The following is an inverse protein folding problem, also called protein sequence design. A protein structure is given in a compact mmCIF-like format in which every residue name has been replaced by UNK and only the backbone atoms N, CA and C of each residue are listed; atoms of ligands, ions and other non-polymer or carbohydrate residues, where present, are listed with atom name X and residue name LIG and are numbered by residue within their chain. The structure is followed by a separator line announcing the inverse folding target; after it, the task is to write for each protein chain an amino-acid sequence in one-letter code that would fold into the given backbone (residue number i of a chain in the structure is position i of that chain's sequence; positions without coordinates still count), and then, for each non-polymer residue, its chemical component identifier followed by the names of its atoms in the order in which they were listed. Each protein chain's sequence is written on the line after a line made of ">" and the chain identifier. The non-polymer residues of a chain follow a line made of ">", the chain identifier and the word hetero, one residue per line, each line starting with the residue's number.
data_IF_518111764614
#
_entry.id   IF_518111764614
#
_cell.length_a   1.000
_cell.length_b   1.000
_cell.length_c   1.000
_cell.angle_alpha   90.00
_cell.angle_beta   90.00
_cell.angle_gamma   90.00
#
_symmetry.space_group_name_H-M   'P 1'
#
loop_
_entity.id
_entity.type
_entity.pdbx_description
1 polymer ?
#
# COMPACT_ATOMS: atom_id res chain seq x y z
N UNK A 1 23.05 -4.66 -36.83
CA UNK A 1 22.94 -4.11 -35.91
C UNK A 1 21.95 -4.85 -34.44
N UNK A 2 23.03 -4.91 -33.53
CA UNK A 2 22.35 -5.82 -32.33
C UNK A 2 20.97 -6.12 -31.77
N UNK A 3 21.28 -7.46 -31.35
CA UNK A 3 20.03 -8.08 -31.48
C UNK A 3 19.53 -7.25 -30.15
N UNK A 4 18.08 -7.32 -30.37
CA UNK A 4 17.03 -7.07 -29.32
C UNK A 4 17.12 -7.77 -27.98
N UNK A 5 17.90 -6.72 -26.82
CA UNK A 5 18.12 -6.76 -25.59
C UNK A 5 17.12 -8.02 -24.91
N UNK A 6 17.57 -9.21 -24.94
CA UNK A 6 17.35 -10.34 -23.84
C UNK A 6 16.55 -9.74 -22.89
N UNK A 7 15.54 -9.33 -22.30
CA UNK A 7 14.89 -9.58 -21.09
C UNK A 7 14.87 -10.22 -20.34
N UNK A 8 15.95 -10.32 -19.51
CA UNK A 8 16.51 -11.22 -18.71
C UNK A 8 14.29 -11.43 -18.02
N UNK A 9 13.71 -11.95 -18.25
CA UNK A 9 12.51 -12.57 -17.24
C UNK A 9 13.23 -13.35 -16.32
N UNK A 10 13.75 -12.84 -15.42
CA UNK A 10 13.91 -12.65 -13.84
C UNK A 10 12.19 -12.91 -13.53
N UNK A 11 11.61 -13.89 -13.68
CA UNK A 11 10.18 -13.93 -13.17
C UNK A 11 10.26 -14.31 -11.77
N UNK A 12 10.89 -13.57 -10.71
CA UNK A 12 11.25 -13.34 -9.40
C UNK A 12 9.37 -13.12 -8.87
N UNK A 13 9.23 -12.74 -7.67
CA UNK A 13 7.98 -12.68 -7.51
C UNK A 13 7.59 -11.46 -7.81
N UNK A 14 6.19 -11.23 -8.11
CA UNK A 14 6.25 -9.23 -8.65
C UNK A 14 5.96 -8.98 -8.04
N UNK A 15 6.93 -7.73 -7.85
CA UNK A 15 6.93 -6.67 -7.43
C UNK A 15 5.58 -5.62 -6.77
N UNK A 16 5.03 -5.42 -5.37
CA UNK A 16 3.97 -4.82 -5.10
C UNK A 16 4.04 -3.35 -5.60
N UNK A 17 3.27 -3.59 -6.81
CA UNK A 17 3.24 -2.08 -7.18
C UNK A 17 2.90 -0.40 -6.54
N UNK A 18 2.29 -0.61 -5.58
CA UNK A 18 2.44 0.34 -4.65
C UNK A 18 3.67 0.91 -3.74
N UNK A 19 4.05 -0.30 -3.54
CA UNK A 19 4.86 0.34 -2.94
C UNK A 19 6.46 0.08 -3.38
N UNK A 20 6.27 -0.15 -4.60
CA UNK A 20 7.62 -0.82 -5.73
C UNK A 20 8.31 -1.73 -5.42
N UNK A 21 7.64 -2.38 -4.27
CA UNK A 21 8.76 -3.65 -3.86
C UNK A 21 9.39 -3.24 -2.96
N UNK A 22 9.47 -2.06 -1.83
CA UNK A 22 9.54 -1.69 -0.17
C UNK A 22 8.69 -2.04 0.84
N UNK A 23 7.95 -2.48 0.89
CA UNK A 23 7.11 -3.39 1.51
C UNK A 23 6.15 -1.87 2.37
N UNK A 24 6.73 -0.91 2.24
CA UNK A 24 6.55 0.42 3.02
C UNK A 24 5.55 1.89 2.28
N UNK A 25 4.81 2.28 2.90
CA UNK A 25 4.61 3.58 1.87
C UNK A 25 4.84 4.64 2.50
N UNK A 26 4.99 5.79 2.10
CA UNK A 26 5.41 7.26 2.87
C UNK A 26 3.61 7.74 3.19
N UNK A 27 2.92 7.46 4.00
CA UNK A 27 1.94 8.91 4.40
C UNK A 27 1.97 9.84 5.21
N UNK A 28 1.52 10.94 4.87
CA UNK A 28 1.05 11.71 5.20
C UNK A 28 0.14 12.55 5.77
N UNK A 29 -0.49 11.91 6.01
CA UNK A 29 -1.56 11.90 7.01
C UNK A 29 -1.14 12.72 8.49
N UNK A 30 -1.98 13.53 8.69
CA UNK A 30 -1.52 14.43 9.85
C UNK A 30 -0.48 15.89 9.61
N UNK A 31 0.15 15.63 8.55
CA UNK A 31 1.28 16.74 7.99
C UNK A 31 3.12 16.42 8.46
N UNK A 32 2.91 15.43 8.89
CA UNK A 32 4.40 14.43 9.05
C UNK A 32 4.80 13.54 7.98
N UNK A 33 5.80 13.19 7.68
CA UNK A 33 6.07 12.32 7.03
C UNK A 33 6.14 10.90 7.57
N UNK A 34 5.06 9.70 7.66
CA UNK A 34 5.21 8.07 8.85
C UNK A 34 5.12 7.24 7.73
N UNK A 35 6.22 6.20 7.80
CA UNK A 35 6.59 5.22 7.33
C UNK A 35 5.35 4.02 7.55
N UNK A 36 4.52 3.83 7.23
CA UNK A 36 3.24 2.96 7.29
C UNK A 36 3.74 1.43 6.96
N UNK A 37 3.29 0.10 7.11
CA UNK A 37 2.95 -1.28 6.10
C UNK A 37 2.46 -0.64 5.21
N UNK A 38 3.09 -1.20 4.04
CA UNK A 38 2.33 -1.40 2.80
C UNK A 38 0.98 -2.05 2.93
N UNK A 39 -0.25 -1.94 2.84
CA UNK A 39 -1.57 -2.65 3.09
C UNK A 39 -1.88 -3.46 2.14
N UNK A 40 -0.91 -3.45 0.72
CA UNK A 40 -1.07 -4.18 -0.50
C UNK A 40 -0.48 -6.01 -0.86
N UNK A 41 0.95 -5.84 0.40
CA UNK A 41 1.49 -6.86 0.52
C UNK A 41 1.71 -7.12 2.13
N UNK A 42 1.26 -5.95 3.07
CA UNK A 42 1.45 -6.46 4.42
C UNK A 42 3.09 -5.67 4.84
N UNK A 43 3.57 -5.37 4.12
CA UNK A 43 5.22 -5.71 4.57
C UNK A 43 6.49 -6.11 3.54
N UNK A 44 5.39 -7.17 2.71
CA UNK A 44 6.23 -8.16 2.05
C UNK A 44 7.19 -7.51 0.86
N UNK A 45 6.68 -6.49 0.10
CA UNK A 45 7.14 -5.78 -0.82
C UNK A 45 6.77 -6.62 -2.20
N UNK A 46 6.32 -7.61 -1.90
CA UNK A 46 5.78 -8.62 -2.97
C UNK A 46 4.22 -8.58 -3.39
N UNK A 47 3.98 -8.60 -4.57
CA UNK A 47 2.60 -8.55 -4.61
C UNK A 47 1.78 -9.99 -4.54
N UNK A 48 0.41 -10.06 -3.25
CA UNK A 48 -0.15 -11.30 -3.40
C UNK A 48 -1.28 -10.95 -3.62
N UNK A 49 -1.58 -12.32 -4.31
CA UNK A 49 -2.66 -12.36 -5.25
C UNK A 49 -4.18 -12.74 -4.30
N UNK A 50 -4.94 -12.37 -4.53
CA UNK A 50 -6.33 -12.07 -3.99
C UNK A 50 -6.28 -11.15 -2.82
N UNK A 51 -4.80 -11.16 -2.19
CA UNK A 51 -5.30 -9.56 -0.89
C UNK A 51 -5.51 -8.38 -1.33
N UNK A 52 -6.76 -8.18 -0.73
CA UNK A 52 -7.83 -6.74 -1.34
C UNK A 52 -7.21 -5.83 -0.15
N UNK A 53 -6.23 -4.52 -0.18
CA UNK A 53 -5.98 -4.15 0.79
C UNK A 53 -6.87 -3.02 0.85
N UNK A 54 -8.11 -2.62 0.22
CA UNK A 54 -9.25 -1.60 0.12
C UNK A 54 -10.35 -2.49 1.10
N UNK A 55 -10.10 -3.62 1.08
CA UNK A 55 -11.28 -4.47 2.29
C UNK A 55 -10.20 -3.97 3.68
N UNK A 56 -9.60 -4.14 3.85
CA UNK A 56 -8.82 -4.10 5.43
C UNK A 56 -9.14 -2.30 5.55
N UNK A 57 -9.08 -1.41 4.75
CA UNK A 57 -9.30 -0.06 5.17
C UNK A 57 -10.72 -0.02 5.32
N UNK A 58 -11.56 -0.50 4.47
CA UNK A 58 -13.35 -0.01 4.99
C UNK A 58 -13.50 -0.74 6.45
N UNK A 59 -12.40 -1.26 7.27
CA UNK A 59 -12.81 -1.36 8.46
C UNK A 59 -12.61 -0.46 9.61
N UNK A 60 -11.28 0.18 9.42
CA UNK A 60 -10.77 1.52 10.19
C UNK A 60 -10.95 3.29 9.78
N UNK A 61 -11.93 3.03 8.48
CA UNK A 61 -12.19 4.49 8.87
C UNK A 61 -13.55 4.69 9.07
N UNK A 62 -13.88 4.17 10.46
CA UNK A 62 -14.93 4.22 11.32
C UNK A 62 -14.66 4.36 12.61
N UNK A 63 -14.00 5.46 13.20
CA UNK A 63 -14.27 6.41 13.70
C UNK A 63 -15.15 7.48 14.07
N UNK A 64 -16.27 7.29 13.91
CA UNK A 64 -17.30 8.64 14.10
C UNK A 64 -16.81 8.94 15.30
N UNK A 65 -15.56 9.55 15.68
CA UNK A 65 -15.31 10.48 17.07
C UNK A 65 -15.71 12.03 16.77
N UNK A 66 -15.95 12.53 16.02
CA UNK A 66 -16.06 13.93 16.26
C UNK A 66 -17.89 14.32 16.80
N UNK A 67 -17.59 14.53 18.26
CA UNK A 67 -18.70 15.23 18.67
C UNK A 67 -19.88 15.63 18.18
N UNK A 68 -21.06 15.43 17.75
CA UNK A 68 -21.63 16.83 17.77
C UNK A 68 -21.85 17.52 18.75
N UNK A 69 -21.52 18.79 18.58
CA UNK A 69 -22.21 20.07 19.17
C UNK A 69 -23.59 20.22 20.03
N UNK A 70 -24.06 20.14 20.96
CA UNK A 70 -24.78 20.74 22.05
C UNK A 70 -25.67 21.73 21.83
N UNK A 71 -26.55 21.68 20.98
CA UNK A 71 -26.89 23.23 20.79
C UNK A 71 -28.48 23.18 21.09
N UNK A 72 -28.65 23.89 22.53
CA UNK A 72 -29.83 24.40 23.02
C UNK A 72 -31.04 25.29 22.82
#
# INVERSE_FOLDING_TARGET
>A
MAEDAAVTDNAGPLPCNPCSGSGSLISRVGGEEQRVPCPWCEGSGVFLRGHDAQAARRGDGATPGAAAPDGG
#
